data_IF_843166930090
#
_entry.id   IF_843166930090
#
_cell.length_a   1.000
_cell.length_b   1.000
_cell.length_c   1.000
_cell.angle_alpha   90.00
_cell.angle_beta   90.00
_cell.angle_gamma   90.00
#
_symmetry.space_group_name_H-M   'P 1'
#
loop_
_entity.id
_entity.type
_entity.pdbx_description
1 polymer ?
#
# COMPACT_ATOMS: atom_id res chain seq x y z
N UNK A 1 -4.83 18.41 -7.06
CA UNK A 1 -4.21 18.88 -5.54
C UNK A 1 -5.28 19.30 -4.59
N UNK A 2 -4.75 18.48 -3.71
CA UNK A 2 -5.72 18.84 -2.46
C UNK A 2 -4.69 19.36 -1.20
N UNK A 3 -5.44 20.54 -0.32
CA UNK A 3 -4.97 20.24 0.94
C UNK A 3 -5.75 20.15 1.74
N UNK A 4 -5.09 19.48 3.09
CA UNK A 4 -5.98 18.82 3.93
C UNK A 4 -5.07 19.70 5.33
N UNK A 5 -6.27 20.09 6.48
CA UNK A 5 -5.47 20.07 7.65
C UNK A 5 -4.75 19.35 8.87
N UNK A 6 -4.43 19.76 9.18
CA UNK A 6 -3.49 18.85 10.39
C UNK A 6 -4.01 17.44 10.58
N UNK A 7 -5.17 18.08 10.89
CA UNK A 7 -6.33 16.68 11.40
C UNK A 7 -6.93 15.75 10.13
N UNK A 8 -6.50 16.36 9.13
CA UNK A 8 -6.56 15.29 7.33
C UNK A 8 -8.24 15.78 7.24
N UNK A 9 -8.97 16.82 7.44
CA UNK A 9 -9.98 17.68 7.07
C UNK A 9 -9.56 18.49 6.02
N UNK A 10 -10.17 18.64 4.64
CA UNK A 10 -10.13 18.86 3.51
C UNK A 10 -10.22 20.62 3.50
N UNK A 11 -9.26 21.46 3.19
CA UNK A 11 -9.23 22.85 3.18
C UNK A 11 -9.81 23.33 1.90
N UNK A 12 -9.12 22.92 0.39
CA UNK A 12 -9.78 22.78 -0.79
C UNK A 12 -9.02 21.69 -1.63
N UNK A 13 -9.86 21.86 -2.79
CA UNK A 13 -9.45 20.62 -3.64
C UNK A 13 -9.54 21.88 -4.62
N UNK A 14 -8.48 21.15 -5.72
CA UNK A 14 -8.45 22.02 -7.01
C UNK A 14 -7.76 21.18 -8.13
N UNK A 15 -8.35 20.62 -9.38
CA UNK A 15 -8.08 19.80 -9.98
C UNK A 15 -7.67 20.56 -11.73
N UNK A 16 -6.70 20.64 -12.02
CA UNK A 16 -6.02 21.26 -13.47
C UNK A 16 -6.37 20.40 -14.22
N UNK A 17 -6.69 20.80 -16.02
CA UNK A 17 -6.56 19.99 -16.96
C UNK A 17 -4.93 20.62 -17.99
N UNK A 18 -4.70 19.59 -18.84
CA UNK A 18 -3.59 19.75 -19.30
C UNK A 18 -3.53 20.96 -19.95
N UNK A 19 -4.24 21.60 -20.60
CA UNK A 19 -4.73 22.67 -21.37
C UNK A 19 -4.74 24.01 -20.76
N UNK A 20 -4.61 23.74 -19.30
CA UNK A 20 -5.33 25.34 -18.56
C UNK A 20 -3.37 25.90 -18.41
N UNK A 21 -3.51 27.38 -17.74
CA UNK A 21 -2.55 28.32 -17.63
C UNK A 21 -1.71 27.75 -16.18
N UNK A 22 -0.57 27.37 -16.14
CA UNK A 22 0.03 27.24 -14.43
C UNK A 22 -0.14 28.30 -13.77
N UNK A 23 -0.28 29.80 -13.89
CA UNK A 23 -0.03 30.59 -13.07
C UNK A 23 -1.33 30.78 -12.48
N UNK A 24 -2.87 30.70 -13.50
CA UNK A 24 -4.47 30.55 -13.17
C UNK A 24 -4.57 29.45 -12.10
N UNK A 25 -4.01 28.28 -12.32
CA UNK A 25 -3.94 26.96 -11.30
C UNK A 25 -2.96 27.39 -10.04
N UNK A 26 -1.83 28.53 -9.81
CA UNK A 26 -1.38 28.91 -8.40
C UNK A 26 -2.16 29.86 -8.13
N UNK A 27 -2.46 30.96 -8.76
CA UNK A 27 -3.93 31.62 -8.01
C UNK A 27 -4.39 31.04 -7.00
N UNK A 28 -5.49 30.30 -7.68
CA UNK A 28 -6.49 29.57 -6.78
C UNK A 28 -5.60 29.15 -5.65
N UNK A 29 -4.70 29.12 -5.16
CA UNK A 29 -4.42 29.33 -3.48
C UNK A 29 -3.99 30.49 -3.24
N UNK A 30 -3.90 31.66 -3.90
CA UNK A 30 -3.88 33.06 -3.24
C UNK A 30 -5.28 33.48 -2.63
N UNK A 31 -4.48 33.96 -0.98
CA UNK A 31 -5.19 34.13 -0.20
C UNK A 31 -5.57 32.75 0.99
N UNK A 32 -4.96 31.83 0.59
CA UNK A 32 -5.34 30.77 1.11
C UNK A 32 -4.26 30.83 2.50
N UNK A 33 -4.36 30.72 3.60
CA UNK A 33 -3.18 30.55 4.93
C UNK A 33 -2.65 28.85 4.54
N UNK A 34 -1.63 28.67 4.52
CA UNK A 34 -0.77 27.81 4.72
C UNK A 34 -0.46 27.47 6.42
N UNK A 35 -0.50 26.05 7.50
CA UNK A 35 0.41 25.68 8.72
C UNK A 35 1.01 24.82 8.39
N UNK A 36 1.79 25.27 9.48
CA UNK A 36 2.95 23.99 9.52
C UNK A 36 2.35 22.78 10.07
N UNK A 37 1.99 21.77 9.31
CA UNK A 37 1.64 20.29 9.64
C UNK A 37 0.27 20.19 8.28
N UNK A 38 -0.20 21.48 7.43
CA UNK A 38 -1.12 20.82 6.58
C UNK A 38 -0.73 19.91 5.79
N UNK A 39 -0.89 19.18 5.12
CA UNK A 39 -1.12 18.08 3.85
C UNK A 39 -1.80 18.37 2.38
N UNK A 40 -0.45 18.77 1.64
CA UNK A 40 -1.12 18.67 -0.06
C UNK A 40 -0.92 17.14 -0.31
N UNK A 41 -1.99 16.66 -0.62
CA UNK A 41 -2.01 15.84 -1.59
C UNK A 41 -2.03 16.19 -3.23
N UNK A 42 -1.16 16.08 -4.20
CA UNK A 42 -1.11 15.74 -5.56
C UNK A 42 -1.74 14.87 -6.19
N UNK A 43 -2.26 14.39 -7.26
CA UNK A 43 -2.62 13.46 -7.62
C UNK A 43 -2.30 14.00 -9.65
N UNK A 44 -1.94 12.96 -10.05
CA UNK A 44 -1.60 12.91 -11.21
C UNK A 44 -1.64 11.97 -12.13
N UNK A 45 -2.67 11.74 -13.27
CA UNK A 45 -3.29 10.40 -14.55
C UNK A 45 -2.19 9.77 -14.61
N UNK A 46 -1.16 10.94 -14.99
CA UNK A 46 0.49 10.11 -15.62
C UNK A 46 1.71 10.33 -14.87
N UNK A 47 1.49 9.11 -13.91
CA UNK A 47 2.17 9.18 -12.92
C UNK A 47 4.42 9.51 -13.31
N UNK A 48 4.68 8.83 -14.49
CA UNK A 48 5.89 9.10 -14.99
C UNK A 48 6.29 10.35 -15.07
N UNK A 49 5.52 10.98 -15.40
CA UNK A 49 5.96 12.29 -15.82
C UNK A 49 5.79 13.84 -14.51
N UNK A 50 5.38 13.41 -13.23
CA UNK A 50 5.77 13.91 -11.92
C UNK A 50 6.95 14.16 -11.68
N UNK A 51 7.50 15.30 -11.59
CA UNK A 51 8.89 15.57 -11.08
C UNK A 51 8.69 16.80 -10.06
N UNK A 52 9.61 16.55 -8.94
CA UNK A 52 9.73 17.33 -7.58
C UNK A 52 10.92 18.17 -7.93
N UNK A 53 11.13 19.36 -7.22
CA UNK A 53 12.05 20.27 -7.08
C UNK A 53 11.90 21.08 -5.71
N UNK A 54 13.48 20.81 -4.97
CA UNK A 54 13.79 21.36 -3.72
C UNK A 54 14.78 21.97 -4.14
N UNK A 55 14.85 23.70 -3.58
CA UNK A 55 15.56 24.55 -3.85
C UNK A 55 16.19 24.72 -5.45
N UNK A 56 15.06 24.43 -6.35
CA UNK A 56 15.87 24.33 -7.83
C UNK A 56 16.57 23.04 -7.71
N UNK A 57 16.40 22.17 -7.35
CA UNK A 57 17.48 20.89 -7.78
C UNK A 57 16.19 19.78 -7.85
N UNK A 58 16.40 19.08 -8.89
CA UNK A 58 15.43 17.75 -9.33
C UNK A 58 15.53 16.73 -7.95
N UNK A 59 14.30 16.51 -7.16
CA UNK A 59 14.51 15.14 -6.61
C UNK A 59 14.42 14.01 -6.90
N UNK A 60 15.61 13.46 -7.44
CA UNK A 60 15.24 11.92 -8.11
C UNK A 60 15.20 10.67 -6.98
N UNK A 61 13.38 10.64 -7.41
CA UNK A 61 12.81 9.90 -6.25
C UNK A 61 11.59 9.38 -6.57
N UNK A 62 11.29 8.10 -6.60
CA UNK A 62 10.20 7.39 -7.16
C UNK A 62 8.85 7.78 -5.98
N UNK A 63 8.26 8.50 -6.97
CA UNK A 63 6.67 8.95 -6.07
C UNK A 63 5.88 8.28 -6.14
N UNK A 64 4.76 8.00 -5.63
CA UNK A 64 3.82 6.90 -5.50
C UNK A 64 2.91 7.29 -6.71
N UNK A 65 2.24 5.89 -7.06
CA UNK A 65 1.63 5.42 -8.85
C UNK A 65 0.38 6.75 -8.43
N UNK A 66 0.62 7.49 -9.14
CA UNK A 66 -0.72 8.97 -9.39
C UNK A 66 -0.79 9.56 -8.37
N UNK A 67 0.00 9.46 -6.99
CA UNK A 67 -0.83 10.04 -5.98
C UNK A 67 0.41 10.60 -4.90
N UNK A 68 0.59 11.43 -4.51
CA UNK A 68 1.57 11.88 -3.56
C UNK A 68 1.47 12.67 -2.05
N UNK A 69 2.03 13.05 -1.61
CA UNK A 69 1.82 13.84 0.07
C UNK A 69 2.65 14.22 0.53
N UNK A 70 2.75 15.48 0.48
CA UNK A 70 3.78 16.63 0.94
C UNK A 70 2.83 17.27 2.62
N UNK A 71 3.75 17.48 3.67
CA UNK A 71 3.82 17.68 4.87
C UNK A 71 4.16 19.46 4.56
N UNK A 72 3.87 20.13 5.29
CA UNK A 72 3.74 22.04 5.27
C UNK A 72 5.06 21.69 6.26
N UNK A 73 6.33 22.27 6.38
CA UNK A 73 7.13 21.89 7.33
C UNK A 73 7.58 23.21 7.20
N UNK A 74 8.85 24.23 8.53
CA UNK A 74 9.57 25.20 8.21
C UNK A 74 10.19 25.44 7.41
N UNK A 75 10.49 23.68 6.72
CA UNK A 75 11.90 23.82 5.71
C UNK A 75 10.96 23.83 4.29
N UNK A 76 9.71 23.81 4.31
CA UNK A 76 9.09 23.34 3.33
C UNK A 76 8.22 22.41 3.14
N UNK A 77 7.99 22.13 1.90
CA UNK A 77 7.11 20.76 1.42
C UNK A 77 8.28 19.35 1.99
N UNK A 78 7.77 18.70 2.80
CA UNK A 78 8.68 17.14 3.19
C UNK A 78 7.65 16.29 2.70
N UNK A 79 8.10 14.97 1.51
CA UNK A 79 7.15 14.14 1.13
C UNK A 79 6.79 12.88 2.42
N UNK A 80 5.39 12.97 2.79
CA UNK A 80 5.12 11.91 4.03
C UNK A 80 5.55 10.41 3.51
N UNK A 81 6.25 9.50 4.29
CA UNK A 81 5.57 8.34 4.38
C UNK A 81 4.24 7.93 5.37
N UNK A 82 3.73 6.92 5.09
CA UNK A 82 2.46 6.53 5.42
C UNK A 82 2.68 6.64 6.55
N UNK A 83 1.31 7.11 7.06
CA UNK A 83 1.27 7.68 8.79
C UNK A 83 0.15 6.21 9.64
N UNK A 84 -0.04 4.88 8.67
CA UNK A 84 -0.53 3.85 9.54
C UNK A 84 0.94 2.90 10.01
N UNK A 85 0.30 2.09 11.50
CA UNK A 85 1.40 1.41 12.02
C UNK A 85 0.38 0.18 11.63
N UNK A 86 1.71 -0.55 10.65
CA UNK A 86 0.74 -1.86 9.98
C UNK A 86 2.00 -2.77 10.66
N UNK A 87 1.22 -3.85 11.48
CA UNK A 87 1.73 -5.09 11.86
C UNK A 87 1.20 -6.47 11.28
N UNK A 88 2.49 -6.89 10.70
CA UNK A 88 1.85 -8.47 10.22
C UNK A 88 1.17 -9.29 10.95
N UNK A 89 0.63 -10.29 11.18
CA UNK A 89 -0.40 -10.79 11.46
C UNK A 89 -0.27 -12.35 10.91
N UNK A 90 0.95 -13.42 10.82
CA UNK A 90 0.86 -14.63 10.20
C UNK A 90 -0.50 -15.47 10.27
N UNK A 91 -0.38 -16.46 9.50
CA UNK A 91 -2.04 -16.92 9.31
C UNK A 91 -1.32 -18.39 9.09
N UNK A 92 -2.67 -19.22 9.64
CA UNK A 92 -2.37 -20.90 9.27
C UNK A 92 -3.74 -21.33 8.49
N UNK A 93 -3.49 -21.63 7.20
CA UNK A 93 -4.65 -22.23 6.89
C UNK A 93 -3.89 -23.67 6.20
N UNK A 94 -5.82 -24.30 6.11
CA UNK A 94 -5.44 -26.52 5.24
C UNK A 94 -5.56 -25.92 3.83
N UNK A 95 -4.70 -26.97 3.47
CA UNK A 95 -4.38 -26.57 1.68
C UNK A 95 -6.09 -26.92 0.87
N UNK A 96 -6.53 -26.38 0.14
CA UNK A 96 -7.40 -26.26 -0.87
C UNK A 96 -8.61 -25.23 0.12
N UNK A 97 -8.02 -24.75 0.83
CA UNK A 97 -9.05 -23.80 1.50
C UNK A 97 -9.13 -22.42 0.40
N UNK A 98 -10.56 -22.54 -0.06
CA UNK A 98 -10.74 -21.06 -0.91
C UNK A 98 -10.43 -19.85 -0.88
N UNK A 99 -9.65 -19.03 -1.80
CA UNK A 99 -8.83 -17.59 -1.50
C UNK A 99 -10.48 -16.95 -1.05
N UNK A 100 -11.41 -16.84 -1.54
CA UNK A 100 -12.22 -16.33 -1.53
C UNK A 100 -12.76 -15.99 0.31
N UNK A 101 -12.18 -17.43 1.02
CA UNK A 101 -12.88 -17.24 2.38
C UNK A 101 -11.87 -16.80 3.17
N UNK A 102 -10.42 -16.15 2.68
CA UNK A 102 -9.56 -15.46 3.48
C UNK A 102 -9.69 -14.26 3.30
N UNK A 103 -9.82 -13.35 4.81
CA UNK A 103 -9.72 -11.91 4.78
C UNK A 103 -9.04 -10.96 5.03
N UNK A 104 -8.27 -10.50 3.83
CA UNK A 104 -7.49 -9.41 4.07
C UNK A 104 -6.93 -8.81 5.54
N UNK A 105 -7.79 -8.29 5.91
CA UNK A 105 -8.09 -7.68 7.96
C UNK A 105 -7.62 -8.88 8.61
N UNK A 106 -7.29 -10.46 8.40
CA UNK A 106 -6.82 -11.11 9.46
C UNK A 106 -5.43 -11.40 9.43
N UNK A 107 -4.96 -10.63 8.49
CA UNK A 107 -3.56 -10.74 8.10
C UNK A 107 -2.79 -9.32 8.39
N UNK A 108 -3.51 -8.45 8.90
CA UNK A 108 -2.77 -7.30 9.26
C UNK A 108 -3.31 -6.66 10.26
N UNK A 109 -2.87 -5.78 11.24
CA UNK A 109 -3.17 -5.01 12.29
C UNK A 109 -2.93 -3.57 12.35
N UNK A 110 -3.81 -2.98 11.62
CA UNK A 110 -3.29 -1.34 11.09
C UNK A 110 -4.00 -0.31 12.20
N UNK A 111 -3.26 0.29 12.71
CA UNK A 111 -3.48 1.59 13.46
C UNK A 111 -3.73 2.90 13.10
N UNK A 112 -4.69 3.81 12.73
CA UNK A 112 -4.75 5.25 12.16
C UNK A 112 -4.99 4.62 10.37
N UNK A 113 -5.11 3.28 9.64
CA UNK A 113 -5.20 3.43 8.69
C UNK A 113 -6.77 2.50 8.40
N UNK A 114 -6.82 1.76 6.96
CA UNK A 114 -7.56 0.70 6.30
C UNK A 114 -7.16 -0.38 5.62
N UNK A 115 -7.40 -1.49 6.12
CA UNK A 115 -6.88 -2.70 4.79
C UNK A 115 -7.71 -2.76 3.70
N UNK A 116 -7.18 -2.31 2.68
CA UNK A 116 -7.83 -2.15 1.36
C UNK A 116 -8.18 -3.93 1.21
N UNK A 117 -7.17 -4.60 0.84
CA UNK A 117 -7.41 -6.04 0.53
C UNK A 117 -5.63 -6.00 0.06
N UNK A 118 -5.94 -7.57 -0.57
CA UNK A 118 -5.08 -8.37 -0.89
C UNK A 118 -4.48 -7.91 -2.14
N UNK A 119 -3.04 -7.71 -2.56
CA UNK A 119 -2.73 -7.37 -3.59
C UNK A 119 -2.68 -8.53 -5.12
N UNK A 120 -2.52 -9.88 -4.59
CA UNK A 120 -2.79 -10.89 -5.30
C UNK A 120 -3.42 -12.22 -4.69
N UNK A 121 -4.14 -12.89 -5.23
CA UNK A 121 -5.02 -13.97 -4.45
C UNK A 121 -4.26 -15.11 -3.91
N UNK A 122 -4.38 -15.10 -2.69
CA UNK A 122 -3.21 -16.38 -2.03
C UNK A 122 -3.51 -17.26 -2.63
N UNK A 123 -2.46 -18.06 -2.24
CA UNK A 123 -2.07 -19.29 -3.24
C UNK A 123 -2.44 -20.50 -2.23
N UNK A 124 -3.57 -21.18 -2.04
CA UNK A 124 -3.81 -22.09 -0.34
C UNK A 124 -3.52 -23.50 -1.37
N UNK A 125 -3.21 -23.69 -2.70
CA UNK A 125 -3.41 -25.01 -3.10
C UNK A 125 -1.86 -25.48 -3.15
N UNK A 126 -0.68 -25.30 -2.71
CA UNK A 126 0.66 -25.49 -2.65
C UNK A 126 0.76 -25.57 -1.08
N UNK A 127 1.60 -26.47 0.12
CA UNK A 127 2.07 -26.75 1.15
C UNK A 127 3.02 -25.73 1.48
N UNK A 128 3.34 -25.55 2.57
CA UNK A 128 4.25 -24.79 3.41
C UNK A 128 4.02 -23.45 3.59
N UNK A 129 5.27 -22.65 4.01
CA UNK A 129 4.96 -21.10 3.97
C UNK A 129 5.06 -20.73 2.61
N UNK A 130 3.84 -19.34 2.48
CA UNK A 130 4.22 -18.13 1.48
C UNK A 130 4.11 -16.93 2.31
N UNK A 131 4.32 -16.07 1.46
CA UNK A 131 4.18 -14.88 1.50
C UNK A 131 2.77 -14.55 0.22
N UNK A 132 2.13 -13.39 1.69
CA UNK A 132 0.32 -13.18 1.23
C UNK A 132 0.66 -11.46 1.36
N UNK A 133 0.69 -10.62 0.11
CA UNK A 133 0.32 -8.92 0.36
C UNK A 133 -0.45 -8.49 0.31
N UNK A 134 -0.74 -7.87 1.31
CA UNK A 134 -1.94 -6.95 2.15
C UNK A 134 -1.67 -5.37 1.52
N UNK A 135 -2.74 -4.91 1.00
CA UNK A 135 -2.78 -3.21 0.34
C UNK A 135 -3.32 -3.13 1.99
N UNK A 136 -2.66 -1.63 2.46
CA UNK A 136 -3.46 -0.74 3.20
C UNK A 136 -3.36 0.90 2.99
N UNK A 137 -4.23 1.49 2.98
CA UNK A 137 -3.93 2.56 3.48
C UNK A 137 -4.59 3.90 4.25
N UNK A 138 -3.47 4.83 4.82
CA UNK A 138 -3.90 5.62 6.37
C UNK A 138 -5.15 6.70 6.07
N UNK A 139 -5.21 7.47 6.40
CA UNK A 139 -6.17 8.99 6.86
C UNK A 139 -6.31 9.75 5.72
N UNK A 140 -4.88 9.81 5.02
CA UNK A 140 -4.73 10.37 3.50
C UNK A 140 -4.87 10.01 2.51
N UNK A 141 -4.83 8.74 2.26
CA UNK A 141 -4.76 8.15 1.62
C UNK A 141 -3.50 7.28 0.74
N UNK A 142 -1.96 7.70 1.85
CA UNK A 142 -1.02 6.66 1.38
C UNK A 142 -1.15 5.35 1.44
N UNK A 143 -1.07 4.83 0.38
CA UNK A 143 -0.81 3.30 0.43
C UNK A 143 0.57 2.07 0.82
N UNK A 144 0.42 1.38 1.35
CA UNK A 144 1.43 0.42 1.88
C UNK A 144 0.96 -0.74 1.57
N UNK A 145 2.54 -1.81 1.21
CA UNK A 145 2.21 -2.96 0.95
C UNK A 145 2.94 -4.03 2.01
N UNK A 146 2.07 -4.87 2.61
CA UNK A 146 2.52 -5.65 3.37
C UNK A 146 2.91 -6.79 3.46
N UNK A 147 4.21 -7.70 3.33
CA UNK A 147 4.01 -8.97 2.99
C UNK A 147 3.83 -9.70 4.45
N UNK A 148 3.16 -10.65 4.34
CA UNK A 148 3.00 -11.53 5.58
C UNK A 148 2.50 -12.70 5.57
N UNK A 149 2.90 -13.80 6.17
CA UNK A 149 3.44 -15.36 6.03
C UNK A 149 2.04 -15.71 6.47
N UNK A 150 1.83 -17.04 4.89
CA UNK A 150 0.57 -17.50 5.48
C UNK A 150 1.34 -19.30 5.32
N UNK A 151 0.94 -19.78 6.55
CA UNK A 151 1.49 -21.46 6.47
C UNK A 151 -0.06 -22.21 5.63
N UNK A 152 0.28 -23.05 4.76
CA UNK A 152 -0.61 -23.78 4.10
C UNK A 152 0.01 -25.22 4.91
N UNK A 153 -1.11 -26.16 5.60
CA UNK A 153 -1.13 -27.26 6.00
C UNK A 153 -2.08 -28.05 5.95
N UNK A 154 -1.72 -29.36 5.82
CA UNK A 154 -2.74 -30.75 5.82
C UNK A 154 -3.91 -30.52 7.15
N UNK A 155 -5.32 -30.90 6.76
CA UNK A 155 -6.18 -30.49 7.90
C UNK A 155 -6.41 -32.02 7.91
N UNK A 156 -7.32 -32.46 8.31
CA UNK A 156 -8.24 -33.97 8.58
C UNK A 156 -7.36 -34.94 7.22
N UNK A 157 -6.50 -35.25 6.98
CA UNK A 157 -6.00 -35.83 5.90
C UNK A 157 -5.06 -37.24 5.95
N UNK A 158 -4.96 -38.32 5.48
CA UNK A 158 -4.48 -39.45 5.63
C UNK A 158 -3.49 -39.25 4.46
N UNK A 159 -2.27 -39.48 5.08
CA UNK A 159 -1.07 -39.57 4.33
C UNK A 159 -0.61 -40.99 4.01
N UNK A 160 -0.62 -41.34 2.46
CA UNK A 160 -0.03 -42.69 1.92
C UNK A 160 1.15 -42.36 1.40
N UNK A 161 2.23 -42.93 2.24
CA UNK A 161 3.97 -43.01 1.62
C UNK A 161 3.75 -43.88 1.11
N UNK A 162 4.03 -44.88 -0.32
CA UNK A 162 4.56 -46.05 -0.43
C UNK A 162 5.96 -46.24 -0.07
N UNK A 163 5.58 -47.52 0.43
CA UNK A 163 7.63 -48.04 0.72
C UNK A 163 7.27 -48.76 -0.76
N UNK A 164 9.01 -48.50 -1.08
CA UNK A 164 9.13 -49.31 -2.29
C UNK A 164 10.25 -50.18 -1.64
N UNK A 165 9.33 -51.79 -1.81
CA UNK A 165 10.18 -52.86 -1.61
C UNK A 165 10.79 -53.29 -3.17
N UNK A 166 12.43 -52.61 -2.97
CA UNK A 166 13.59 -53.15 -4.00
C UNK A 166 13.71 -54.82 -3.40
N UNK A 167 12.52 -56.15 -3.75
CA UNK A 167 12.98 -57.34 -3.39
C UNK A 167 13.86 -57.59 -4.43
N UNK A 168 15.11 -57.96 -3.83
CA UNK A 168 16.42 -58.52 -4.59
C UNK A 168 15.75 -60.51 -4.84
N UNK A 169 15.65 -60.14 -5.81
CA UNK A 169 15.11 -61.54 -6.36
C UNK A 169 16.61 -62.24 -6.68
N UNK A 170 16.83 -62.99 -5.49
CA UNK A 170 17.65 -64.04 -6.05
C UNK A 170 16.94 -64.98 -6.84
N UNK A 171 18.03 -65.37 -8.27
CA UNK A 171 17.45 -66.33 -8.89
C UNK A 171 18.61 -67.41 -8.94
#
# INVERSE_FOLDING_TARGET
>A
MTVYDKAGKEKKAVSVKASENTKAFAEQFNGMTFEYGDVVKVYQREFDRFKVYKKNEFVDTEYGIHEVFFKVTEQGFERMATQQEVTAVPQKVVIGTGAEKLNAKDFVQVKDGEVIGFVEKPITTKLGEQKVKVETKDRFGNKQVTEVSLEVTYGDSLVFKGIEYTGDGDM
#
